data_IF_550453985645
#
_entry.id   IF_550453985645
#
_cell.length_a   1.000
_cell.length_b   1.000
_cell.length_c   1.000
_cell.angle_alpha   90.00
_cell.angle_beta   90.00
_cell.angle_gamma   90.00
#
_symmetry.space_group_name_H-M   'P 1'
#
loop_
_entity.id
_entity.type
_entity.pdbx_description
1 polymer ?
#
# COMPACT_ATOMS: atom_id res chain seq x y z
N UNK A 1 24.85 4.35 10.80
CA UNK A 1 26.02 5.08 11.03
C UNK A 1 27.33 3.91 10.68
N UNK A 2 28.12 4.20 9.76
CA UNK A 2 28.87 3.19 9.10
C UNK A 2 30.21 2.44 10.60
N UNK A 3 30.29 3.79 11.46
CA UNK A 3 31.45 3.51 12.60
C UNK A 3 31.15 2.22 13.48
N UNK A 4 29.90 1.61 13.87
CA UNK A 4 29.02 0.91 15.04
C UNK A 4 27.72 0.60 14.39
N UNK A 5 27.05 0.83 13.33
CA UNK A 5 25.38 0.73 13.00
C UNK A 5 24.79 1.12 14.08
N UNK A 6 24.94 2.18 14.77
CA UNK A 6 24.00 3.02 15.22
C UNK A 6 23.21 3.52 14.77
N UNK A 7 21.73 3.40 15.03
CA UNK A 7 20.47 4.18 14.30
C UNK A 7 20.68 5.43 14.79
N UNK A 8 20.90 6.13 14.00
CA UNK A 8 20.97 7.94 13.95
C UNK A 8 19.82 8.77 13.78
N UNK A 9 19.20 8.35 13.38
CA UNK A 9 17.26 8.76 13.05
C UNK A 9 16.06 8.02 13.30
N UNK A 10 15.53 8.41 13.80
CA UNK A 10 14.01 7.21 14.23
C UNK A 10 12.95 8.62 13.67
N UNK A 11 11.88 8.04 13.69
CA UNK A 11 10.27 8.96 13.29
C UNK A 11 10.29 9.46 11.90
N UNK A 12 9.82 10.01 11.74
CA UNK A 12 9.50 11.34 10.50
C UNK A 12 9.71 12.76 10.39
N UNK A 13 9.74 13.31 9.45
CA UNK A 13 10.32 14.51 9.61
C UNK A 13 11.97 15.53 8.00
N UNK A 14 11.03 16.26 8.31
CA UNK A 14 12.87 16.98 7.61
C UNK A 14 13.90 17.29 8.16
N UNK A 15 15.14 17.25 7.51
CA UNK A 15 16.61 17.49 8.12
C UNK A 15 16.84 19.03 7.63
N UNK A 16 17.19 19.61 8.82
CA UNK A 16 17.45 21.32 8.27
C UNK A 16 19.22 21.44 8.70
N UNK A 17 19.90 20.08 8.68
CA UNK A 17 21.44 20.18 8.92
C UNK A 17 22.26 18.63 8.58
N UNK A 18 23.24 18.49 9.37
CA UNK A 18 24.14 17.45 9.00
C UNK A 18 23.63 16.11 10.35
N UNK A 19 23.90 14.47 9.82
CA UNK A 19 23.15 13.66 10.54
C UNK A 19 24.57 13.54 11.98
N UNK A 20 23.81 13.29 13.19
CA UNK A 20 25.47 13.13 13.94
C UNK A 20 24.39 12.09 14.58
N UNK A 21 26.11 11.43 14.68
CA UNK A 21 25.53 10.03 15.44
C UNK A 21 25.11 9.91 16.65
N UNK A 22 24.80 9.21 17.87
CA UNK A 22 24.58 9.82 18.97
C UNK A 22 25.45 9.36 19.92
N UNK A 23 26.08 8.09 19.58
CA UNK A 23 27.54 7.55 19.99
C UNK A 23 28.52 8.00 20.49
N UNK A 24 29.07 8.41 18.99
CA UNK A 24 30.58 9.05 19.00
C UNK A 24 30.72 10.03 18.06
N UNK A 25 29.61 10.72 17.92
CA UNK A 25 29.69 11.78 16.71
C UNK A 25 30.26 11.86 15.36
N UNK A 26 30.14 10.93 14.89
CA UNK A 26 30.28 10.99 13.71
C UNK A 26 29.53 11.65 12.85
N UNK A 27 29.22 12.45 11.78
CA UNK A 27 28.91 13.78 11.52
C UNK A 27 28.66 13.09 10.06
N UNK A 28 27.30 13.38 9.26
CA UNK A 28 27.92 13.13 7.98
C UNK A 28 26.79 14.17 7.54
N UNK A 29 26.90 14.87 6.49
CA UNK A 29 26.11 15.98 5.69
C UNK A 29 24.64 14.87 4.90
N UNK A 30 23.76 15.87 4.42
CA UNK A 30 22.72 15.40 4.03
C UNK A 30 22.89 14.17 2.87
N UNK A 31 23.66 14.27 1.93
CA UNK A 31 24.37 13.24 1.05
C UNK A 31 24.73 12.23 1.57
N UNK A 32 24.93 12.04 2.62
CA UNK A 32 25.54 10.85 3.41
C UNK A 32 27.25 10.93 3.48
N UNK A 33 27.80 12.14 3.29
CA UNK A 33 29.70 12.28 2.85
C UNK A 33 29.50 12.33 4.67
N UNK A 34 31.00 11.54 4.73
CA UNK A 34 31.07 11.38 6.58
C UNK A 34 32.21 13.27 6.34
N UNK A 35 31.48 14.01 7.24
CA UNK A 35 32.18 15.24 7.92
C UNK A 35 33.22 15.73 8.66
N UNK A 36 32.40 14.49 9.31
CA UNK A 36 33.56 14.39 10.72
C UNK A 36 33.42 13.11 11.43
N UNK A 37 34.72 12.81 12.02
CA UNK A 37 35.14 11.27 12.69
C UNK A 37 35.73 12.01 14.13
N UNK A 38 35.05 12.03 15.29
CA UNK A 38 36.17 12.39 16.06
C UNK A 38 36.94 11.61 16.57
N UNK A 39 38.22 11.33 16.88
CA UNK A 39 39.54 10.49 17.28
C UNK A 39 39.96 10.24 16.05
N UNK A 40 39.70 10.61 15.14
CA UNK A 40 40.26 9.60 13.66
C UNK A 40 41.16 11.21 13.19
N UNK A 41 42.32 10.98 13.10
CA UNK A 41 43.63 11.71 12.80
C UNK A 41 43.47 12.01 10.73
N UNK A 42 42.71 11.20 10.49
CA UNK A 42 42.25 11.24 8.98
C UNK A 42 40.93 10.90 8.85
N UNK A 43 40.27 11.13 7.56
CA UNK A 43 39.07 11.03 7.39
C UNK A 43 38.73 9.39 7.07
N UNK A 44 38.48 8.69 7.84
CA UNK A 44 38.11 7.21 7.36
C UNK A 44 37.32 6.79 5.97
N UNK A 45 37.07 8.24 5.41
CA UNK A 45 35.90 7.97 4.17
C UNK A 45 34.97 6.81 4.03
N UNK A 46 34.32 6.75 5.11
CA UNK A 46 33.16 5.62 5.61
C UNK A 46 31.76 6.48 5.41
N UNK A 47 31.56 7.13 4.29
CA UNK A 47 29.89 7.62 3.89
C UNK A 47 29.15 6.70 4.16
N UNK A 48 28.09 7.33 4.11
CA UNK A 48 26.62 6.35 4.25
C UNK A 48 26.30 5.88 2.72
N UNK A 49 26.13 4.89 2.41
CA UNK A 49 25.72 4.08 1.32
C UNK A 49 24.66 4.67 0.60
N UNK A 50 24.24 4.90 -0.55
CA UNK A 50 22.97 5.14 -1.44
C UNK A 50 21.71 4.37 -0.94
N UNK A 51 21.03 4.23 -1.20
CA UNK A 51 19.78 3.47 -0.94
C UNK A 51 18.95 4.32 -2.19
N UNK A 52 18.91 3.65 -3.22
CA UNK A 52 18.08 4.27 -4.62
C UNK A 52 16.31 4.31 -4.03
N UNK A 53 15.90 4.78 -3.98
CA UNK A 53 14.55 5.22 -3.80
C UNK A 53 13.86 5.55 -5.20
N UNK A 54 12.45 5.04 -5.71
CA UNK A 54 11.62 5.51 -6.66
C UNK A 54 10.33 5.52 -6.43
N UNK A 55 9.80 7.06 -6.57
CA UNK A 55 8.58 7.80 -6.28
C UNK A 55 7.66 7.00 -7.56
N UNK A 56 6.92 5.94 -7.14
CA UNK A 56 6.06 5.49 -8.07
C UNK A 56 4.32 6.16 -7.70
N UNK A 57 3.55 7.46 -8.22
CA UNK A 57 2.12 7.20 -7.80
C UNK A 57 2.26 8.01 -6.07
N UNK A 58 3.23 8.54 -5.41
CA UNK A 58 3.47 8.39 -4.35
C UNK A 58 3.69 7.46 -3.08
N UNK A 59 4.01 6.44 -3.79
CA UNK A 59 4.57 4.98 -3.15
C UNK A 59 5.85 4.94 -3.25
N UNK A 60 6.86 4.94 -2.26
CA UNK A 60 8.25 5.01 -2.28
C UNK A 60 8.68 3.22 -2.26
N UNK A 61 9.18 2.73 -3.41
CA UNK A 61 9.70 1.86 -3.79
C UNK A 61 11.55 2.23 -3.87
N UNK A 62 11.96 0.59 -2.56
CA UNK A 62 13.63 0.46 -2.85
C UNK A 62 13.37 -1.26 -3.57
N UNK A 63 14.61 -1.33 -4.49
CA UNK A 63 14.36 -2.78 -5.07
C UNK A 63 15.81 -2.84 -6.10
N UNK A 64 16.01 -4.25 -6.67
CA UNK A 64 16.58 -3.81 -8.08
C UNK A 64 15.80 -3.51 -9.23
N UNK A 65 14.87 -3.39 -9.53
CA UNK A 65 14.03 -2.95 -10.73
C UNK A 65 13.62 -1.46 -10.28
N UNK A 66 13.30 -1.11 -11.73
CA UNK A 66 12.51 0.05 -11.36
C UNK A 66 11.03 -0.19 -11.25
N UNK A 67 10.37 0.49 -10.29
CA UNK A 67 9.01 0.24 -10.35
C UNK A 67 8.34 1.22 -10.89
N UNK A 68 8.77 2.66 -11.92
CA UNK A 68 8.24 3.34 -12.62
C UNK A 68 8.21 2.89 -14.46
N UNK A 69 9.73 1.94 -14.09
CA UNK A 69 10.04 1.26 -15.53
C UNK A 69 9.24 -0.15 -16.07
N UNK A 70 8.74 -1.12 -14.43
CA UNK A 70 7.78 -2.04 -14.72
C UNK A 70 6.26 -1.81 -14.95
N UNK A 71 5.88 -0.58 -14.26
CA UNK A 71 4.16 -0.24 -13.81
C UNK A 71 4.19 1.08 -14.97
N UNK A 72 5.24 1.53 -15.76
CA UNK A 72 4.65 2.81 -16.82
C UNK A 72 3.68 2.24 -17.59
N UNK A 73 3.29 0.72 -18.04
CA UNK A 73 2.55 0.85 -19.23
C UNK A 73 0.91 0.69 -18.86
N UNK A 74 0.69 0.15 -17.42
CA UNK A 74 -0.10 0.15 -16.96
C UNK A 74 -1.53 0.97 -17.05
N UNK A 75 -2.69 1.03 -17.74
CA UNK A 75 -3.67 1.48 -18.33
C UNK A 75 -4.22 1.95 -16.60
N UNK A 76 -4.36 1.70 -15.29
CA UNK A 76 -5.53 2.15 -14.27
C UNK A 76 -4.13 3.11 -13.36
N UNK A 77 -2.96 2.93 -14.17
CA UNK A 77 -2.27 3.97 -12.92
C UNK A 77 -2.17 4.90 -12.41
N UNK A 78 -3.51 5.82 -12.88
CA UNK A 78 -4.20 6.99 -12.56
C UNK A 78 -5.08 6.61 -11.37
N UNK A 79 -5.98 5.73 -11.53
CA UNK A 79 -6.95 5.35 -10.60
C UNK A 79 -5.98 4.71 -9.18
N UNK A 80 -5.01 4.57 -9.54
CA UNK A 80 -3.71 4.04 -8.19
C UNK A 80 -3.26 5.12 -7.62
N UNK A 81 -3.58 6.48 -7.59
CA UNK A 81 -2.87 7.39 -7.56
C UNK A 81 -2.44 8.24 -6.03
N UNK A 82 -1.60 8.11 -5.22
CA UNK A 82 -2.06 7.87 -3.95
C UNK A 82 -1.20 9.76 -3.76
N UNK A 83 -1.50 10.39 -4.49
CA UNK A 83 -1.43 12.42 -4.73
C UNK A 83 -2.66 12.70 -3.50
N UNK A 84 -2.65 13.14 -2.64
CA UNK A 84 -3.64 13.70 -1.54
C UNK A 84 -4.33 12.75 -0.84
N UNK A 85 -3.70 11.59 -0.78
CA UNK A 85 -4.28 10.25 0.04
C UNK A 85 -3.15 10.71 1.24
N UNK A 86 -4.00 10.35 2.39
CA UNK A 86 -3.40 9.86 4.20
C UNK A 86 -3.42 8.77 4.47
N UNK A 87 -2.11 8.00 5.01
CA UNK A 87 -2.19 6.67 5.53
C UNK A 87 -3.25 7.03 7.31
N UNK A 88 -4.32 6.19 7.15
CA UNK A 88 -4.84 6.16 8.05
C UNK A 88 -4.37 5.35 9.79
N UNK A 89 -4.39 4.11 8.88
CA UNK A 89 -3.86 2.56 9.67
C UNK A 89 -3.21 1.54 8.85
N UNK A 90 -2.37 1.23 9.81
CA UNK A 90 -1.21 -0.31 9.20
C UNK A 90 -2.05 -1.56 10.06
N UNK A 91 -2.50 -2.76 9.67
CA UNK A 91 -2.87 -3.83 10.07
C UNK A 91 -1.83 -4.71 9.93
N UNK A 92 -1.89 -5.96 10.57
CA UNK A 92 -0.61 -6.92 10.64
C UNK A 92 -1.19 -7.68 10.71
N UNK A 93 -1.15 -9.03 9.62
CA UNK A 93 -1.74 -10.27 9.94
C UNK A 93 -1.03 -11.38 9.50
N UNK A 94 -1.20 -12.15 10.52
CA UNK A 94 0.36 -13.52 10.59
C UNK A 94 -0.49 -14.49 9.87
N UNK A 95 -0.35 -15.26 8.45
CA UNK A 95 -0.72 -16.05 7.79
C UNK A 95 -0.01 -17.28 8.17
N UNK A 96 -0.91 -18.36 8.29
CA UNK A 96 -0.26 -19.99 8.68
C UNK A 96 0.23 -20.49 7.20
N UNK A 97 0.68 -19.57 5.91
CA UNK A 97 0.99 -20.17 4.93
C UNK A 97 1.82 -19.97 4.25
N UNK A 98 2.61 -19.93 2.81
CA UNK A 98 3.50 -19.64 2.18
C UNK A 98 2.37 -18.35 1.24
N UNK A 99 3.81 -17.37 1.06
CA UNK A 99 2.80 -16.43 0.91
C UNK A 99 2.70 -16.27 -1.02
N UNK A 100 2.86 -17.39 -1.21
CA UNK A 100 2.50 -17.88 -3.31
C UNK A 100 1.29 -18.04 -2.82
N UNK A 101 0.59 -18.96 -2.01
CA UNK A 101 -0.74 -19.31 -1.86
C UNK A 101 -1.80 -18.19 -1.75
N UNK A 102 -1.21 -17.11 -1.09
CA UNK A 102 -1.86 -16.18 -0.84
C UNK A 102 -1.72 -15.02 -1.82
N UNK A 103 -0.79 -15.15 -3.20
CA UNK A 103 -1.05 -14.53 -4.64
C UNK A 103 -2.11 -15.54 -5.60
N UNK A 104 -1.42 -16.78 -5.09
CA UNK A 104 -2.38 -17.87 -6.18
C UNK A 104 -3.95 -17.29 -6.16
N UNK A 105 -4.33 -17.39 -4.65
CA UNK A 105 -5.79 -16.60 -4.47
C UNK A 105 -5.97 -15.55 -5.02
N UNK A 106 -5.41 -14.49 -5.17
CA UNK A 106 -5.48 -13.35 -5.17
C UNK A 106 -5.65 -13.28 -6.71
N UNK A 107 -4.85 -13.98 -7.51
CA UNK A 107 -5.27 -13.80 -9.16
C UNK A 107 -6.03 -14.46 -9.71
N UNK A 108 -7.32 -15.36 -9.04
CA UNK A 108 -8.10 -15.67 -9.10
C UNK A 108 -9.60 -15.06 -8.63
N UNK A 109 -10.80 -14.62 -9.54
CA UNK A 109 -11.96 -14.13 -8.66
C UNK A 109 -13.60 -14.90 -8.51
N UNK A 110 -13.10 -16.35 -8.67
CA UNK A 110 -13.99 -17.80 -8.84
C UNK A 110 -15.02 -17.67 -7.32
N UNK A 111 -13.80 -17.68 -6.06
CA UNK A 111 -13.89 -17.58 -4.85
C UNK A 111 -14.75 -16.53 -4.27
N UNK A 112 -14.81 -15.24 -4.70
CA UNK A 112 -15.51 -14.03 -4.41
C UNK A 112 -16.97 -14.35 -4.07
N UNK A 113 -17.54 -15.02 -5.07
CA UNK A 113 -19.17 -14.95 -4.74
C UNK A 113 -19.25 -16.05 -3.55
N UNK A 114 -18.65 -17.22 -3.88
CA UNK A 114 -19.00 -18.31 -2.59
C UNK A 114 -18.60 -17.74 -0.89
N UNK A 115 -17.27 -17.02 -1.46
CA UNK A 115 -16.57 -17.11 0.06
C UNK A 115 -16.74 -15.47 0.52
N UNK A 116 -17.09 -14.35 -0.32
CA UNK A 116 -17.07 -13.20 0.46
C UNK A 116 -18.21 -12.92 0.10
N UNK A 117 -19.59 -12.55 0.75
CA UNK A 117 -20.40 -12.51 0.23
C UNK A 117 -21.10 -10.63 0.40
N UNK A 118 -20.28 -10.26 1.17
CA UNK A 118 -20.13 -8.73 0.51
C UNK A 118 -19.98 -8.47 -0.16
N UNK A 119 -18.73 -8.51 -0.76
CA UNK A 119 -17.83 -8.23 -1.96
C UNK A 119 -18.53 -8.67 -3.18
N UNK A 120 -19.14 -10.41 -3.52
CA UNK A 120 -19.61 -10.67 -4.14
C UNK A 120 -20.56 -10.16 -4.57
N UNK A 121 -21.53 -9.31 -3.69
CA UNK A 121 -22.58 -8.68 -3.86
C UNK A 121 -22.67 -7.41 -4.42
N UNK A 122 -21.08 -6.62 -4.02
CA UNK A 122 -20.82 -5.31 -4.54
C UNK A 122 -20.43 -5.01 -6.15
N UNK A 123 -19.27 -6.40 -6.08
CA UNK A 123 -18.69 -6.03 -7.19
C UNK A 123 -19.19 -7.39 -8.52
N UNK A 124 -19.08 -7.18 -9.74
CA UNK A 124 -19.55 -8.02 -10.87
C UNK A 124 -18.09 -8.65 -11.65
N UNK A 125 -18.03 -9.91 -11.80
CA UNK A 125 -16.74 -10.67 -12.13
C UNK A 125 -17.33 -10.46 -13.73
N UNK A 126 -18.52 -10.57 -13.75
CA UNK A 126 -19.06 -10.56 -15.75
C UNK A 126 -18.26 -9.52 -16.23
N UNK A 127 -17.54 -8.44 -15.73
CA UNK A 127 -16.84 -7.00 -16.47
C UNK A 127 -15.35 -7.20 -16.10
N UNK A 128 -15.06 -8.32 -15.51
CA UNK A 128 -13.68 -8.18 -15.28
C UNK A 128 -12.85 -8.21 -16.51
N UNK A 129 -11.75 -7.10 -16.37
CA UNK A 129 -10.73 -7.19 -17.58
C UNK A 129 -9.40 -7.28 -16.52
N UNK A 130 -8.45 -7.36 -17.31
CA UNK A 130 -7.03 -7.75 -17.13
C UNK A 130 -6.20 -7.08 -17.84
N UNK A 131 -5.47 -6.67 -17.38
CA UNK A 131 -3.95 -6.07 -17.95
C UNK A 131 -2.48 -7.20 -17.23
N UNK A 132 -1.55 -7.57 -18.49
CA UNK A 132 -0.68 -8.47 -17.58
C UNK A 132 0.70 -7.60 -18.35
N UNK A 133 1.78 -7.24 -17.67
CA UNK A 133 3.42 -7.19 -17.95
C UNK A 133 4.22 -8.38 -17.42
N UNK A 134 5.24 -7.85 -17.71
CA UNK A 134 6.56 -8.72 -17.26
C UNK A 134 6.76 -9.12 -15.56
N UNK A 135 6.25 -7.56 -14.68
CA UNK A 135 6.05 -8.19 -13.52
C UNK A 135 4.94 -7.68 -12.83
N UNK A 136 3.85 -7.30 -13.08
CA UNK A 136 2.51 -7.45 -12.95
C UNK A 136 1.22 -7.77 -13.48
N UNK A 137 0.33 -7.99 -12.76
CA UNK A 137 -1.05 -8.53 -13.21
C UNK A 137 -1.79 -7.51 -12.30
N UNK A 138 -3.06 -6.83 -13.53
CA UNK A 138 -3.90 -6.06 -12.64
C UNK A 138 -5.04 -6.89 -13.12
N UNK A 139 -6.05 -6.38 -12.27
CA UNK A 139 -7.80 -6.89 -12.45
C UNK A 139 -8.43 -5.71 -12.25
N UNK A 140 -9.56 -5.24 -13.29
CA UNK A 140 -10.66 -4.34 -12.66
C UNK A 140 -11.70 -4.77 -13.10
N UNK A 141 -12.81 -4.88 -12.04
CA UNK A 141 -13.79 -5.34 -11.60
C UNK A 141 -15.18 -4.46 -11.74
N UNK A 142 -16.23 -4.32 -12.62
CA UNK A 142 -17.61 -3.56 -12.84
C UNK A 142 -18.29 -3.93 -10.97
N UNK A 143 -19.29 -2.87 -10.83
CA UNK A 143 -20.29 -2.88 -9.77
C UNK A 143 -21.20 -3.59 -10.37
N UNK A 144 -21.92 -4.39 -9.24
CA UNK A 144 -23.09 -5.23 -9.64
C UNK A 144 -23.99 -4.40 -9.05
N UNK A 145 -24.09 -3.81 -7.78
CA UNK A 145 -25.17 -3.32 -6.61
C UNK A 145 -24.89 -2.42 -5.73
N UNK A 146 -24.83 -1.44 -5.62
CA UNK A 146 -24.76 -0.73 -3.78
C UNK A 146 -26.01 -1.46 -3.04
N UNK A 147 -26.89 -1.88 -3.79
CA UNK A 147 -28.89 -2.49 -2.81
C UNK A 147 -28.24 -3.54 -2.21
N UNK A 148 -27.67 -4.81 -2.89
CA UNK A 148 -27.36 -5.60 -2.22
C UNK A 148 -26.30 -5.75 -1.46
N UNK A 149 -26.50 -6.25 0.17
CA UNK A 149 -24.82 -5.88 0.64
C UNK A 149 -24.68 -7.26 1.08
N UNK A 150 -25.63 -7.96 0.78
CA UNK A 150 -24.56 -9.80 1.38
C UNK A 150 -24.66 -10.15 3.07
N UNK A 151 -23.95 -9.00 3.53
CA UNK A 151 -23.91 -8.90 5.12
C UNK A 151 -24.32 -7.69 5.79
N UNK A 152 -23.87 -7.76 7.28
CA UNK A 152 -24.75 -6.52 7.65
C UNK A 152 -23.15 -5.49 7.62
N UNK A 153 -22.59 -5.72 8.08
CA UNK A 153 -21.00 -4.74 7.42
C UNK A 153 -20.93 -4.37 6.01
N UNK A 154 -21.55 -5.22 5.02
CA UNK A 154 -21.50 -4.11 3.65
C UNK A 154 -22.65 -3.56 3.55
N UNK A 155 -23.88 -3.76 4.10
CA UNK A 155 -25.12 -3.17 4.12
C UNK A 155 -24.40 -1.52 5.24
N UNK A 156 -23.92 -1.63 5.85
CA UNK A 156 -23.35 -0.23 6.76
C UNK A 156 -22.04 0.91 5.60
N UNK A 157 -21.52 -0.19 5.39
CA UNK A 157 -20.07 0.48 3.91
C UNK A 157 -21.14 0.96 2.70
N UNK A 158 -21.83 -0.03 2.08
CA UNK A 158 -22.51 0.59 1.05
C UNK A 158 -23.85 2.03 1.56
N UNK A 159 -24.70 2.26 2.74
CA UNK A 159 -24.71 3.36 2.79
C UNK A 159 -24.12 4.50 2.88
N UNK A 160 -22.63 4.39 3.30
CA UNK A 160 -21.70 5.36 3.44
C UNK A 160 -21.10 5.62 2.37
N UNK A 161 -21.17 4.98 1.49
CA UNK A 161 -20.41 4.28 -0.05
C UNK A 161 -21.60 5.77 -0.67
N UNK A 162 -23.16 5.11 -1.15
CA UNK A 162 -24.10 5.88 -1.49
C UNK A 162 -24.02 7.31 -1.01
N UNK A 163 -23.93 7.47 0.36
CA UNK A 163 -24.43 9.05 1.08
C UNK A 163 -23.18 9.73 0.79
N UNK A 164 -21.70 9.22 0.47
CA UNK A 164 -20.58 10.30 0.19
C UNK A 164 -20.51 10.82 -1.71
N UNK A 165 -20.64 9.41 -2.28
CA UNK A 165 -21.01 10.05 -3.87
C UNK A 165 -22.68 10.70 -4.20
N UNK A 166 -23.78 10.10 -4.07
CA UNK A 166 -24.74 11.09 -4.00
C UNK A 166 -24.65 12.41 -3.17
N UNK A 167 -24.25 12.61 -2.45
CA UNK A 167 -23.96 14.02 -2.01
C UNK A 167 -23.39 14.87 -3.12
N UNK A 168 -22.75 14.46 -3.75
CA UNK A 168 -22.06 14.59 -5.44
C UNK A 168 -22.40 14.50 -6.37
N UNK A 169 -23.87 13.95 -6.15
CA UNK A 169 -24.32 13.53 -7.72
C UNK A 169 -23.37 12.56 -8.43
N UNK A 170 -22.80 12.37 -8.14
CA UNK A 170 -21.69 11.19 -8.28
C UNK A 170 -22.23 9.40 -8.17
N UNK A 171 -21.34 8.36 -8.88
CA UNK A 171 -21.20 6.96 -8.33
C UNK A 171 -19.78 6.42 -8.74
N UNK A 172 -19.57 5.45 -7.97
CA UNK A 172 -18.37 5.03 -8.17
C UNK A 172 -17.76 4.53 -9.56
N UNK A 173 -16.63 4.79 -10.26
CA UNK A 173 -16.57 4.53 -12.08
C UNK A 173 -15.76 2.84 -11.64
N UNK A 174 -15.91 2.44 -10.74
CA UNK A 174 -15.60 0.89 -11.35
C UNK A 174 -15.86 -0.28 -9.65
N UNK A 175 -16.15 -1.07 -9.41
CA UNK A 175 -16.00 -1.67 -8.01
C UNK A 175 -15.21 -1.85 -7.18
N UNK A 176 -13.70 -2.73 -8.19
CA UNK A 176 -12.68 -2.43 -7.79
C UNK A 176 -11.01 -2.87 -8.86
N UNK A 177 -10.30 -2.40 -8.23
CA UNK A 177 -8.98 -2.23 -8.76
C UNK A 177 -8.34 -3.28 -8.22
N UNK A 178 -7.30 -4.67 -8.31
CA UNK A 178 -6.67 -5.06 -7.90
C UNK A 178 -5.77 -5.54 -8.78
N UNK A 179 -4.21 -5.32 -8.35
CA UNK A 179 -3.09 -5.09 -8.60
C UNK A 179 -1.77 -5.67 -7.64
N UNK A 180 -1.28 -6.85 -8.56
CA UNK A 180 -0.36 -7.41 -8.21
C UNK A 180 0.85 -7.27 -8.75
N UNK A 181 1.94 -6.93 -7.53
CA UNK A 181 3.53 -6.16 -8.44
C UNK A 181 4.12 -7.57 -7.71
N UNK A 182 4.93 -8.13 -8.86
CA UNK A 182 5.91 -9.38 -7.97
C UNK A 182 6.95 -8.75 -7.29
N UNK A 183 7.35 -9.37 -6.36
CA UNK A 183 6.86 -10.88 -6.14
C UNK A 183 5.75 -10.90 -4.95
N UNK A 184 5.96 -9.44 -4.08
CA UNK A 184 5.11 -9.71 -2.60
C UNK A 184 4.39 -8.37 -2.86
N UNK A 185 3.99 -7.61 -3.50
CA UNK A 185 3.42 -6.38 -3.22
C UNK A 185 1.44 -6.27 -4.62
N UNK A 186 0.77 -5.36 -3.55
CA UNK A 186 -0.25 -5.70 -4.39
C UNK A 186 -0.97 -4.36 -3.61
N UNK A 187 -1.50 -3.56 -4.67
CA UNK A 187 -1.96 -2.26 -4.36
C UNK A 187 -3.71 -2.17 -4.99
N UNK A 188 -4.57 -2.24 -4.18
CA UNK A 188 -5.94 -2.15 -3.92
C UNK A 188 -6.62 -1.00 -4.06
N UNK A 189 -7.84 -0.69 -5.46
CA UNK A 189 -8.17 0.41 -5.19
C UNK A 189 -10.00 -0.08 -4.85
N UNK A 190 -10.50 0.69 -3.91
CA UNK A 190 -11.82 0.49 -3.67
C UNK A 190 -12.73 1.78 -3.76
N UNK A 191 -13.78 2.27 -3.89
CA UNK A 191 -14.40 3.68 -3.53
C UNK A 191 -13.87 4.19 -2.57
N UNK A 192 -12.73 5.41 -2.49
CA UNK A 192 -11.83 6.62 -1.60
C UNK A 192 -11.69 5.76 -0.82
N UNK A 193 -10.55 4.66 -1.16
CA UNK A 193 -9.38 3.61 -0.56
C UNK A 193 -8.54 3.11 -1.39
N UNK A 194 -6.96 3.98 -1.18
CA UNK A 194 -6.14 2.63 -1.94
C UNK A 194 -5.27 2.14 -0.61
N UNK A 195 -5.04 0.79 -0.58
CA UNK A 195 -4.53 -0.07 0.02
C UNK A 195 -3.15 -0.84 -0.58
N UNK A 196 -2.47 -0.86 0.42
CA UNK A 196 -1.23 -1.62 -0.13
C UNK A 196 -1.51 -2.62 1.04
N UNK A 197 -0.86 -3.83 0.58
CA UNK A 197 -0.29 -5.08 1.03
C UNK A 197 0.99 -5.75 1.12
N UNK A 198 1.74 -5.72 1.75
CA UNK A 198 2.97 -6.09 1.28
C UNK A 198 2.82 -7.64 2.32
N UNK A 199 3.08 -8.59 1.27
CA UNK A 199 3.91 -10.04 2.22
C UNK A 199 4.96 -10.18 2.36
N UNK A 200 5.44 -10.24 3.42
CA UNK A 200 6.71 -10.77 4.64
C UNK A 200 6.99 -12.11 4.75
N UNK A 201 7.65 -13.27 3.66
CA UNK A 201 7.81 -14.31 3.95
C UNK A 201 8.17 -14.33 5.01
N UNK A 202 8.10 -15.22 6.18
CA UNK A 202 8.50 -15.88 7.40
C UNK A 202 9.46 -16.97 7.59
N UNK A 203 8.79 -17.92 6.68
CA UNK A 203 9.30 -19.22 6.69
C UNK A 203 8.59 -20.10 5.48
N UNK A 204 8.43 -21.23 4.58
CA UNK A 204 7.53 -21.83 3.95
C UNK A 204 6.65 -21.62 4.22
N UNK A 205 5.96 -21.76 5.85
CA UNK A 205 4.37 -22.05 5.62
C UNK A 205 4.07 -21.01 6.67
N UNK A 206 5.04 -20.01 6.43
CA UNK A 206 4.63 -18.18 7.36
C UNK A 206 5.22 -17.25 6.48
N UNK A 207 3.75 -16.57 6.19
CA UNK A 207 4.02 -15.15 5.85
C UNK A 207 3.03 -13.89 6.79
N UNK A 208 3.70 -12.79 6.82
CA UNK A 208 3.39 -11.90 7.31
C UNK A 208 2.56 -11.04 6.46
N UNK A 209 1.67 -10.37 6.31
CA UNK A 209 1.21 -9.77 5.32
C UNK A 209 0.76 -8.07 5.89
N UNK A 210 1.29 -7.20 5.88
CA UNK A 210 1.27 -5.72 6.17
C UNK A 210 0.17 -4.89 5.15
N UNK A 211 -0.73 -4.70 6.25
CA UNK A 211 -1.50 -4.16 5.25
C UNK A 211 -1.82 -2.73 5.58
N UNK A 212 -2.06 -1.32 4.77
CA UNK A 212 -1.51 -0.27 4.78
C UNK A 212 -2.98 0.64 4.13
N UNK A 213 -3.66 1.19 5.01
CA UNK A 213 -5.00 2.30 4.21
C UNK A 213 -5.29 3.50 4.18
N UNK A 214 -5.14 3.49 3.25
CA UNK A 214 -5.03 5.64 2.54
C UNK A 214 -6.52 5.54 2.34
N UNK A 215 -6.85 6.61 2.55
CA UNK A 215 -8.07 7.69 2.50
C UNK A 215 -7.73 9.31 1.67
N UNK A 216 -8.50 9.70 1.00
CA UNK A 216 -8.26 11.34 0.73
C UNK A 216 -7.87 11.94 2.13
N UNK A 217 -7.49 13.06 1.80
CA UNK A 217 -7.26 14.28 3.69
C UNK A 217 -8.70 14.40 3.85
N UNK A 218 -9.75 15.15 2.83
CA UNK A 218 -11.17 15.16 3.52
C UNK A 218 -11.69 13.84 4.08
N UNK A 219 -11.50 12.90 3.89
CA UNK A 219 -12.04 11.86 4.46
C UNK A 219 -11.37 11.25 5.79
N UNK A 220 -10.36 11.64 5.89
CA UNK A 220 -9.30 11.24 6.96
C UNK A 220 -9.73 12.37 8.12
N UNK A 221 -9.88 13.64 7.72
CA UNK A 221 -9.97 14.84 8.52
C UNK A 221 -11.37 14.97 9.11
N UNK A 222 -12.33 14.47 8.41
CA UNK A 222 -13.95 14.73 8.47
C UNK A 222 -14.78 13.72 8.79
N UNK A 223 -14.74 12.32 7.75
CA UNK A 223 -15.48 10.97 7.44
C UNK A 223 -14.94 10.12 8.36
N UNK A 224 -14.82 10.49 9.47
CA UNK A 224 -14.27 8.77 10.81
C UNK A 224 -15.17 7.47 10.21
N UNK A 225 -16.67 8.18 10.20
CA UNK A 225 -17.83 6.95 10.27
C UNK A 225 -17.42 6.08 8.58
N UNK A 226 -17.25 6.91 7.26
CA UNK A 226 -17.02 6.37 6.36
C UNK A 226 -15.77 4.72 6.49
N UNK A 227 -14.37 5.90 6.83
CA UNK A 227 -13.19 4.75 7.59
C UNK A 227 -13.67 3.63 8.55
N UNK A 228 -14.58 3.77 9.36
CA UNK A 228 -15.00 2.46 10.40
C UNK A 228 -15.69 1.69 9.23
N UNK A 229 -16.81 1.92 8.80
CA UNK A 229 -17.63 1.37 7.61
C UNK A 229 -16.82 0.29 6.72
N UNK A 230 -15.96 1.09 6.34
CA UNK A 230 -14.81 0.57 5.25
C UNK A 230 -13.88 -0.45 5.72
N UNK A 231 -13.11 -0.18 5.90
CA UNK A 231 -12.27 -1.03 7.23
C UNK A 231 -13.05 -2.33 7.65
N UNK A 232 -14.04 -2.38 8.35
CA UNK A 232 -14.96 -3.40 8.54
C UNK A 232 -15.07 -4.28 7.34
N UNK A 233 -16.01 -3.51 6.29
CA UNK A 233 -16.04 -4.16 5.07
C UNK A 233 -14.70 -5.37 4.57
N UNK A 234 -13.73 -4.67 4.43
CA UNK A 234 -12.11 -4.47 4.25
C UNK A 234 -12.24 -6.63 5.13
N UNK A 235 -12.29 -6.23 6.20
CA UNK A 235 -11.66 -7.37 7.46
C UNK A 235 -12.66 -8.43 7.21
N UNK A 236 -14.32 -8.12 6.53
CA UNK A 236 -15.05 -9.21 6.40
C UNK A 236 -14.33 -9.98 4.90
N UNK A 237 -13.52 -9.27 4.15
CA UNK A 237 -13.39 -10.22 3.01
C UNK A 237 -11.89 -10.77 3.33
#
# INVERSE_FOLDING_TARGET
>A
CRHRQAIMLQGSGSLNGPIVCPIHRWTYDQGGLLIGAPHFPQNPCLNLDKAPLEDWNGLLFKGPRSANGDLGGMKVARDLDFTGYKLDHVEMHQCNYNWKTFIEVYLEDYHVVPYHPGLGNFVTCDDLSWQFGDWYSVQKVGITSLMKSGSAVYEKWQKVVREYYGDRGETPPQGAIWLTYYPNIMVEWYPHVLVVSTLIPQGPDKTMNVVEFYYPEEIVDFEREFIEAERAAYMET
#
